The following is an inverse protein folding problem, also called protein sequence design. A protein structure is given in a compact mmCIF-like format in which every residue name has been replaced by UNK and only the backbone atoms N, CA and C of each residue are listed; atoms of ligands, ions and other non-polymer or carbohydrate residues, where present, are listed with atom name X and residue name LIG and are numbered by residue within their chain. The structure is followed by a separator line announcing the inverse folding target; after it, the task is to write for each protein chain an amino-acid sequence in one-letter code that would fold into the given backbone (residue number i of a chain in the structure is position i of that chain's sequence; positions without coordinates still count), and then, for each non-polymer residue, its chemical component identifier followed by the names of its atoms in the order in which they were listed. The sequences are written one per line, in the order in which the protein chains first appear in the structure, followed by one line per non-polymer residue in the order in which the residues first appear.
data_IF_030075387789
#
_entry.id   IF_030075387789
#
_cell.length_a   1.000
_cell.length_b   1.000
_cell.length_c   1.000
_cell.angle_alpha   90.00
_cell.angle_beta   90.00
_cell.angle_gamma   90.00
#
_symmetry.space_group_name_H-M   'P 1'
#
loop_
_entity.id
_entity.type
_entity.pdbx_description
1 polymer ?
#
# COMPACT_ATOMS: atom_id res chain seq x y z
N UNK A 1 -13.51 7.40 26.76
CA UNK A 1 -14.39 6.58 25.68
C UNK A 1 -14.53 6.76 24.31
N UNK A 2 -13.90 8.29 23.72
CA UNK A 2 -13.49 8.47 22.47
C UNK A 2 -12.69 7.57 21.46
N UNK A 3 -11.49 7.04 22.55
CA UNK A 3 -10.48 6.34 21.91
C UNK A 3 -10.78 4.88 21.38
N UNK A 4 -11.73 4.42 22.67
CA UNK A 4 -12.71 2.55 21.68
C UNK A 4 -13.15 3.12 20.86
N UNK A 5 -13.93 4.10 20.60
CA UNK A 5 -14.77 4.33 18.79
C UNK A 5 -13.70 3.92 18.24
N UNK A 6 -12.93 4.83 18.19
CA UNK A 6 -12.04 5.45 16.57
C UNK A 6 -11.20 3.90 16.31
N UNK A 7 -10.69 2.94 17.47
CA UNK A 7 -10.05 1.58 17.41
C UNK A 7 -11.06 0.65 16.74
N UNK A 8 -12.30 0.66 17.08
CA UNK A 8 -13.35 -0.43 16.49
C UNK A 8 -13.57 -0.03 14.89
N UNK A 9 -13.77 1.11 14.69
CA UNK A 9 -14.31 1.49 13.28
C UNK A 9 -13.13 1.80 12.37
N UNK A 10 -11.65 1.58 12.41
CA UNK A 10 -10.56 0.93 11.99
C UNK A 10 -9.65 -0.56 12.27
N UNK A 11 -10.75 -1.08 12.84
CA UNK A 11 -10.21 -2.35 12.51
C UNK A 11 -9.54 -3.23 11.48
N UNK A 12 -11.19 -2.79 10.73
CA UNK A 12 -11.10 -3.49 9.31
C UNK A 12 -9.80 -3.12 8.49
N UNK A 13 -9.29 -2.07 8.48
CA UNK A 13 -8.45 -1.36 7.62
C UNK A 13 -7.12 -2.44 7.59
N UNK A 14 -6.72 -2.48 9.26
CA UNK A 14 -6.12 -3.38 9.01
C UNK A 14 -5.46 -4.87 8.31
N UNK A 15 -6.91 -4.97 8.48
CA UNK A 15 -6.82 -6.68 7.70
C UNK A 15 -7.23 -6.46 6.12
N UNK A 16 -7.73 -5.08 6.00
CA UNK A 16 -8.01 -5.06 3.82
C UNK A 16 -6.29 -4.52 3.56
N UNK A 17 -5.40 -3.91 4.37
CA UNK A 17 -4.28 -3.45 4.09
C UNK A 17 -3.63 -4.97 4.50
N UNK A 18 -3.85 -6.10 4.89
CA UNK A 18 -2.88 -7.04 4.92
C UNK A 18 -3.78 -8.30 3.53
N UNK A 19 -4.82 -7.94 3.23
CA UNK A 19 -5.12 -8.88 2.27
C UNK A 19 -4.47 -8.24 1.02
N UNK A 20 -4.48 -7.49 0.93
CA UNK A 20 -3.97 -6.34 -0.15
C UNK A 20 -2.54 -7.07 -0.25
N UNK A 21 -1.67 -6.97 0.23
CA UNK A 21 -0.33 -7.65 0.49
C UNK A 21 -0.78 -9.45 0.19
N UNK A 22 -1.61 -10.44 0.49
CA UNK A 22 -1.53 -11.15 0.53
C UNK A 22 -1.99 -11.69 -0.80
N UNK A 23 -2.76 -10.53 -1.51
CA UNK A 23 -3.36 -10.77 -3.02
C UNK A 23 -2.01 -9.88 -3.85
N UNK A 24 -1.04 -9.38 -3.84
CA UNK A 24 0.34 -8.98 -4.22
C UNK A 24 0.71 -10.53 -4.56
N UNK A 25 1.05 -10.91 -2.95
CA UNK A 25 2.19 -12.45 -3.20
C UNK A 25 1.54 -13.85 -4.24
N UNK A 26 0.08 -13.26 -3.97
CA UNK A 26 -0.57 -14.59 -4.48
C UNK A 26 -0.72 -14.07 -6.65
N UNK A 27 -0.75 -13.14 -6.80
CA UNK A 27 -0.67 -12.02 -8.23
C UNK A 27 0.79 -12.76 -8.58
N UNK A 28 1.53 -12.78 -7.54
CA UNK A 28 2.74 -12.89 -8.07
C UNK A 28 3.56 -14.08 -8.63
N UNK A 29 2.61 -15.20 -7.18
CA UNK A 29 2.80 -16.76 -7.60
C UNK A 29 2.29 -17.55 -8.86
N UNK A 30 0.95 -16.46 -9.48
CA UNK A 30 0.27 -17.14 -10.22
C UNK A 30 0.95 -16.52 -11.72
N UNK A 31 1.72 -15.37 -11.29
CA UNK A 31 2.07 -14.60 -12.91
C UNK A 31 3.48 -14.04 -13.38
N UNK A 32 4.20 -14.44 -11.94
CA UNK A 32 5.62 -13.92 -12.20
C UNK A 32 6.19 -15.22 -13.24
N UNK A 33 7.30 -14.68 -14.02
CA UNK A 33 8.12 -15.79 -14.50
C UNK A 33 9.04 -16.17 -13.87
N UNK A 34 9.66 -17.47 -13.46
CA UNK A 34 10.85 -17.58 -12.88
C UNK A 34 12.06 -16.55 -13.41
N UNK A 35 12.68 -16.05 -14.14
CA UNK A 35 13.69 -15.29 -15.07
C UNK A 35 13.28 -13.78 -14.60
N UNK A 36 12.42 -13.36 -13.61
CA UNK A 36 12.09 -11.67 -13.77
C UNK A 36 12.97 -11.17 -11.97
N UNK A 37 12.74 -12.37 -10.85
CA UNK A 37 13.54 -12.08 -9.65
C UNK A 37 14.10 -13.71 -9.22
N UNK A 38 15.83 -13.52 -9.13
CA UNK A 38 16.47 -14.73 -8.26
C UNK A 38 16.09 -16.31 -8.79
N UNK A 39 15.28 -16.09 -9.92
CA UNK A 39 16.00 -17.43 -10.14
C UNK A 39 14.96 -18.59 -9.68
N UNK A 40 13.60 -17.83 -8.97
CA UNK A 40 12.69 -19.23 -8.06
C UNK A 40 11.49 -17.76 -8.34
N UNK A 41 10.38 -18.41 -8.86
CA UNK A 41 8.88 -17.55 -8.54
C UNK A 41 8.30 -17.96 -7.21
N UNK A 42 8.76 -18.74 -6.47
CA UNK A 42 8.34 -18.54 -4.58
C UNK A 42 8.80 -18.10 -3.71
N UNK A 43 10.27 -17.51 -3.89
CA UNK A 43 11.15 -17.04 -3.26
C UNK A 43 10.15 -15.46 -2.26
N UNK A 44 10.05 -15.07 -3.51
CA UNK A 44 9.43 -13.39 -3.30
C UNK A 44 8.34 -13.55 -2.49
N UNK A 45 7.32 -14.25 -3.00
CA UNK A 45 5.85 -14.60 -2.52
C UNK A 45 5.64 -14.94 -0.87
N UNK A 46 7.01 -16.06 -0.66
CA UNK A 46 7.20 -16.32 0.74
C UNK A 46 7.75 -15.89 1.69
N UNK A 47 8.61 -15.21 0.88
CA UNK A 47 9.21 -13.97 1.96
C UNK A 47 8.27 -12.97 2.69
N UNK A 48 7.27 -12.52 1.92
CA UNK A 48 6.05 -11.62 1.82
C UNK A 48 5.52 -12.10 2.95
N UNK A 49 4.88 -13.12 2.42
CA UNK A 49 3.79 -13.82 3.14
C UNK A 49 4.46 -14.09 5.23
N UNK A 50 5.60 -14.94 4.67
CA UNK A 50 6.16 -15.06 6.07
C UNK A 50 6.51 -13.93 7.22
N UNK A 51 6.43 -12.40 6.27
CA UNK A 51 6.47 -11.28 6.76
C UNK A 51 5.07 -11.46 7.63
N UNK A 52 4.52 -11.53 6.57
CA UNK A 52 2.62 -11.03 6.78
C UNK A 52 2.39 -11.48 7.91
N UNK A 53 2.77 -13.29 8.55
CA UNK A 53 2.38 -14.05 9.51
C UNK A 53 2.39 -12.78 11.23
N UNK A 54 3.99 -12.54 10.99
CA UNK A 54 4.01 -12.18 12.66
C UNK A 54 3.47 -10.72 12.66
N UNK A 55 3.46 -9.32 11.64
CA UNK A 55 2.63 -8.54 11.52
C UNK A 55 0.97 -8.95 11.58
N UNK A 56 0.31 -9.87 10.97
CA UNK A 56 -1.33 -10.06 11.69
C UNK A 56 -1.20 -10.76 12.60
N UNK A 57 -0.95 -11.55 13.34
CA UNK A 57 -0.91 -11.72 14.74
C UNK A 57 -0.77 -11.02 15.71
N UNK A 58 0.43 -9.87 15.11
CA UNK A 58 0.96 -8.74 16.44
C UNK A 58 -0.19 -7.72 16.57
N UNK A 59 -1.14 -7.83 15.24
CA UNK A 59 -2.54 -6.67 14.83
C UNK A 59 -3.21 -7.52 15.81
N UNK A 60 -3.63 -8.49 15.49
CA UNK A 60 -4.69 -9.64 16.05
C UNK A 60 -4.42 -9.14 17.60
N UNK A 61 -3.39 -9.41 17.88
CA UNK A 61 -2.88 -9.34 19.93
C UNK A 61 -2.89 -8.26 20.33
N UNK A 62 -2.86 -6.69 19.67
CA UNK A 62 -2.73 -5.29 19.93
C UNK A 62 -4.65 -5.23 19.97
N UNK A 63 -5.45 -5.50 18.81
CA UNK A 63 -6.85 -5.28 19.01
C UNK A 63 -7.42 -5.95 20.22
N UNK A 64 -7.04 -6.92 20.61
CA UNK A 64 -7.27 -7.86 21.42
C UNK A 64 -7.09 -7.05 23.16
N UNK A 65 -6.23 -6.47 23.22
CA UNK A 65 -5.54 -5.80 24.18
C UNK A 65 -6.46 -4.55 24.27
N UNK A 66 -6.39 -3.95 23.16
CA UNK A 66 -7.35 -3.29 23.37
C UNK A 66 -8.93 -2.68 23.81
N UNK A 67 -9.37 -3.88 23.58
CA UNK A 67 -10.56 -3.94 24.05
C UNK A 67 -10.77 -4.22 25.51
N UNK A 68 -9.68 -4.91 26.34
CA UNK A 68 -9.67 -5.26 27.61
C UNK A 68 -8.85 -4.11 28.13
N UNK A 69 -8.54 -2.79 27.63
CA UNK A 69 -7.56 -1.97 28.16
C UNK A 69 -8.15 -1.11 28.96
N UNK A 70 -8.31 -0.95 30.65
CA UNK A 70 -9.19 -0.23 31.81
C UNK A 70 -8.11 0.72 32.25
N UNK A 71 -6.38 0.15 32.59
CA UNK A 71 -5.31 1.37 33.25
C UNK A 71 -4.57 2.10 32.19
N UNK A 72 -3.76 2.76 32.53
CA UNK A 72 -3.21 3.97 31.66
C UNK A 72 -1.56 3.20 31.54
N UNK A 73 -1.33 2.21 32.31
CA UNK A 73 -0.46 0.93 32.07
C UNK A 73 -0.23 0.47 30.84
N UNK A 74 -1.55 -0.13 30.35
CA UNK A 74 -1.75 -1.06 29.38
C UNK A 74 -1.63 -0.28 28.20
N UNK A 75 -1.90 0.80 27.91
CA UNK A 75 -1.85 2.06 26.89
C UNK A 75 -0.46 2.38 26.36
N UNK A 76 0.48 2.33 26.98
CA UNK A 76 1.27 2.16 26.90
C UNK A 76 2.16 0.99 26.28
N UNK A 77 2.52 -0.24 26.22
CA UNK A 77 2.20 -1.46 25.62
C UNK A 77 1.97 -1.49 24.80
N UNK A 78 0.39 -1.24 24.74
CA UNK A 78 -0.02 -1.41 23.31
C UNK A 78 0.30 -0.12 21.97
N UNK A 79 0.74 0.96 22.45
CA UNK A 79 1.22 1.94 21.75
C UNK A 79 2.71 1.61 21.36
N UNK A 80 3.65 1.02 22.43
CA UNK A 80 5.27 0.42 21.33
C UNK A 80 4.99 -0.45 20.70
N UNK A 81 3.94 -1.37 21.28
CA UNK A 81 3.73 -2.58 20.13
C UNK A 81 3.48 -2.34 18.58
N UNK A 82 2.23 -1.46 18.70
CA UNK A 82 1.96 -0.37 17.45
C UNK A 82 3.19 -0.35 16.51
N UNK A 83 3.70 0.83 17.11
CA UNK A 83 4.98 1.04 16.92
C UNK A 83 6.21 0.77 15.51
N UNK A 84 6.26 -0.77 16.67
CA UNK A 84 6.92 -1.71 16.09
C UNK A 84 6.31 -2.53 14.82
N UNK A 85 4.94 -2.52 15.15
CA UNK A 85 3.93 -2.83 13.80
C UNK A 85 4.12 -2.17 12.44
N UNK A 86 4.29 -0.52 13.43
CA UNK A 86 4.48 0.61 11.95
C UNK A 86 5.75 0.24 11.25
N UNK A 87 6.94 0.07 12.04
CA UNK A 87 8.11 -0.16 11.37
C UNK A 87 7.87 -0.95 10.83
N UNK A 88 7.62 -2.80 11.20
CA UNK A 88 7.70 -3.69 9.76
C UNK A 88 6.95 -3.67 9.21
N UNK A 89 5.65 -2.87 9.07
CA UNK A 89 4.99 -2.64 8.35
C UNK A 89 5.18 -1.88 7.01
N UNK A 90 6.44 -0.79 7.66
CA UNK A 90 6.64 0.22 6.45
C UNK A 90 8.16 -0.52 5.96
N UNK A 91 8.92 -1.28 6.36
CA UNK A 91 9.76 -2.23 5.98
C UNK A 91 9.52 -3.30 4.97
N UNK A 92 8.32 -3.69 5.30
CA UNK A 92 7.87 -4.88 4.57
C UNK A 92 7.52 -4.18 2.99
N UNK A 93 6.46 -3.15 2.65
CA UNK A 93 6.24 -1.84 2.08
C UNK A 93 7.33 -1.79 1.04
N UNK A 94 8.68 -1.20 2.08
CA UNK A 94 9.74 -0.68 1.00
C UNK A 94 10.31 -1.92 0.31
N UNK A 95 10.16 -3.06 1.17
CA UNK A 95 10.96 -4.28 0.91
C UNK A 95 10.20 -4.80 -0.84
N UNK A 96 8.44 -4.65 -1.22
CA UNK A 96 7.85 -4.94 -2.05
C UNK A 96 8.05 -3.87 -2.44
N UNK A 97 8.35 -2.83 -2.17
CA UNK A 97 8.58 -0.82 -3.60
C UNK A 97 9.47 -1.76 -4.35
N UNK A 98 11.13 -1.97 -3.97
CA UNK A 98 12.15 -2.75 -4.33
C UNK A 98 11.82 -3.37 -5.37
N UNK A 99 11.32 -4.80 -4.90
CA UNK A 99 11.25 -6.41 -5.41
C UNK A 99 10.22 -5.93 -7.07
N UNK A 100 9.12 -4.59 -6.97
CA UNK A 100 8.39 -4.15 -7.96
C UNK A 100 9.24 -3.26 -9.19
N UNK A 101 10.22 -2.46 -8.06
CA UNK A 101 11.14 -1.76 -8.92
C UNK A 101 12.13 -2.92 -9.79
N UNK A 102 12.55 -3.56 -8.74
CA UNK A 102 13.72 -4.78 -9.98
C UNK A 102 12.63 -5.63 -11.08
N UNK A 103 11.52 -5.85 -10.73
CA UNK A 103 10.78 -6.31 -11.64
C UNK A 103 10.28 -5.52 -13.11
N UNK A 104 10.04 -4.13 -12.58
CA UNK A 104 9.62 -3.19 -13.88
C UNK A 104 10.89 -3.18 -14.62
N UNK A 105 12.44 -2.93 -13.59
CA UNK A 105 12.94 -3.32 -14.72
C UNK A 105 14.01 -4.30 -15.66
N UNK A 106 13.74 -5.17 -14.79
CA UNK A 106 13.62 -6.66 -15.44
C UNK A 106 12.85 -6.84 -16.86
N UNK A 107 11.76 -6.26 -16.89
CA UNK A 107 10.30 -6.11 -17.98
C UNK A 107 11.02 -5.51 -18.94
N UNK A 108 11.62 -4.29 -18.52
CA UNK A 108 11.63 -3.46 -19.51
C UNK A 108 13.11 -3.53 -20.41
N UNK A 109 14.21 -3.99 -19.10
CA UNK A 109 14.90 -4.70 -19.94
C UNK A 109 14.58 -5.87 -20.97
N UNK A 110 13.86 -6.81 -20.87
CA UNK A 110 13.68 -7.84 -21.52
C UNK A 110 12.90 -7.43 -23.16
N UNK A 111 11.99 -6.08 -23.01
CA UNK A 111 11.18 -5.29 -23.72
C UNK A 111 12.37 -5.11 -25.06
N UNK A 112 13.49 -4.17 -24.68
CA UNK A 112 14.35 -3.18 -25.55
C UNK A 112 15.88 -4.59 -25.80
N UNK A 113 15.55 -5.77 -25.66
CA UNK A 113 16.41 -6.97 -26.00
C UNK A 113 15.73 -7.78 -26.62
N UNK A 114 14.56 -7.42 -27.33
CA UNK A 114 14.11 -8.13 -28.63
C UNK A 114 13.15 -9.39 -28.25
N UNK A 115 12.92 -9.21 -26.71
CA UNK A 115 12.27 -10.76 -26.48
C UNK A 115 10.95 -11.25 -27.11
N UNK A 116 10.87 -12.33 -27.33
CA UNK A 116 9.56 -12.78 -28.33
C UNK A 116 8.58 -13.09 -27.12
N UNK A 117 8.97 -12.95 -26.16
CA UNK A 117 7.10 -13.46 -25.31
C UNK A 117 5.97 -12.34 -24.67
N UNK A 118 5.61 -11.63 -25.91
CA UNK A 118 4.63 -10.87 -26.23
C UNK A 118 3.46 -10.63 -25.24
N UNK A 119 3.16 -11.77 -24.73
CA UNK A 119 1.79 -12.48 -23.94
C UNK A 119 2.26 -12.23 -22.37
N UNK A 120 3.06 -13.06 -22.17
CA UNK A 120 3.56 -13.15 -20.89
C UNK A 120 4.20 -11.54 -20.50
N UNK A 121 5.12 -10.65 -21.42
CA UNK A 121 5.56 -9.59 -20.88
C UNK A 121 4.53 -8.42 -20.86
N UNK A 122 3.36 -8.28 -21.63
CA UNK A 122 2.00 -7.94 -21.31
C UNK A 122 1.60 -8.09 -19.64
N UNK A 123 1.62 -9.40 -19.60
CA UNK A 123 0.89 -10.00 -18.11
C UNK A 123 1.51 -9.20 -16.75
N UNK A 124 2.94 -8.97 -16.90
CA UNK A 124 4.53 -9.41 -16.15
C UNK A 124 4.13 -7.75 -15.69
N UNK A 125 3.59 -6.79 -16.83
CA UNK A 125 3.33 -5.30 -16.87
C UNK A 125 2.70 -4.92 -16.02
N UNK A 126 1.35 -5.71 -16.67
CA UNK A 126 -0.12 -5.69 -15.91
C UNK A 126 0.11 -5.76 -14.26
N UNK A 127 0.54 -7.14 -13.98
CA UNK A 127 0.64 -7.58 -12.43
C UNK A 127 2.07 -6.34 -12.06
N UNK A 128 2.82 -5.78 -12.47
CA UNK A 128 4.03 -4.95 -11.80
C UNK A 128 2.99 -3.33 -12.00
N UNK A 129 1.85 -2.96 -12.50
CA UNK A 129 1.32 -1.86 -12.36
C UNK A 129 0.08 -1.86 -11.34
N UNK A 130 -0.50 -3.09 -11.19
CA UNK A 130 -1.47 -3.63 -9.80
C UNK A 130 -1.09 -3.55 -8.80
N UNK A 131 0.72 -4.01 -8.10
CA UNK A 131 1.21 -3.90 -7.43
C UNK A 131 1.70 -2.83 -7.09
N UNK A 132 1.86 -1.95 -8.02
CA UNK A 132 2.15 -0.49 -7.63
C UNK A 132 1.28 0.11 -6.78
N UNK A 133 0.14 -0.06 -7.19
CA UNK A 133 -1.13 0.62 -6.60
C UNK A 133 -1.20 0.54 -5.68
N UNK A 134 -0.84 -0.69 -4.96
CA UNK A 134 -1.39 -1.21 -3.56
C UNK A 134 -0.03 -1.29 -2.76
N UNK A 135 0.84 -0.79 -3.07
CA UNK A 135 2.17 -0.68 -2.42
C UNK A 135 2.04 0.88 -2.14
N UNK A 136 1.78 1.36 -3.60
CA UNK A 136 1.37 3.17 -2.72
C UNK A 136 0.42 3.63 -1.97
N UNK A 137 -0.98 2.90 -2.28
CA UNK A 137 -2.16 2.99 -0.99
C UNK A 137 -1.35 2.43 0.03
N UNK A 138 -0.29 1.75 0.57
CA UNK A 138 -0.03 1.14 1.71
C UNK A 138 0.91 2.19 2.12
N UNK A 139 1.96 2.93 1.34
CA UNK A 139 2.72 3.92 2.06
C UNK A 139 2.08 5.09 2.13
N UNK A 140 0.64 5.44 1.77
CA UNK A 140 -0.41 6.69 2.01
C UNK A 140 -0.62 6.47 2.99
N UNK A 141 -1.31 5.01 3.22
CA UNK A 141 -2.25 4.86 4.45
C UNK A 141 -1.05 4.59 6.04
N UNK A 142 0.19 4.46 5.69
CA UNK A 142 1.38 4.02 7.08
C UNK A 142 1.61 5.44 6.99
N UNK A 143 1.98 6.26 6.45
CA UNK A 143 2.86 7.80 6.48
C UNK A 143 1.71 9.06 7.26
N UNK A 144 0.53 9.32 6.29
CA UNK A 144 -0.40 9.98 6.65
C UNK A 144 -0.69 9.89 8.08
N UNK A 145 -0.65 11.03 8.47
CA UNK A 145 -0.12 11.37 10.17
C UNK A 145 0.32 10.76 10.88
N UNK A 146 1.10 10.36 10.89
CA UNK A 146 2.15 8.86 10.86
C UNK A 146 1.42 7.62 11.31
N UNK A 147 0.18 7.53 10.44
CA UNK A 147 -0.18 5.74 10.05
C UNK A 147 -0.93 5.34 10.83
N UNK A 148 -2.11 4.49 10.87
CA UNK A 148 -2.74 4.03 11.64
C UNK A 148 -2.11 3.70 13.23
N UNK A 149 -1.07 3.47 13.29
CA UNK A 149 -0.74 3.49 15.03
C UNK A 149 -0.83 4.37 15.61
N UNK A 150 -0.90 5.59 15.20
CA UNK A 150 -0.98 7.19 15.85
C UNK A 150 -2.34 7.45 15.90
N UNK A 151 -3.63 6.93 15.04
CA UNK A 151 -4.81 7.29 15.14
C UNK A 151 -5.32 7.01 16.28
N UNK A 152 -5.63 8.07 17.10
CA UNK A 152 -6.21 8.13 18.51
C UNK A 152 -5.39 8.33 19.42
N UNK A 153 -4.25 8.47 19.29
CA UNK A 153 -3.34 8.88 20.14
C UNK A 153 -2.72 10.03 20.54
N UNK A 154 -2.67 10.71 19.62
CA UNK A 154 -1.87 12.52 19.14
C UNK A 154 -3.27 13.15 18.32
N UNK A 155 -3.46 14.27 18.99
CA UNK A 155 -4.29 14.86 18.27
C UNK A 155 -3.69 16.09 17.29
N UNK A 156 -2.44 16.43 17.16
CA UNK A 156 -2.25 17.37 16.56
C UNK A 156 -0.89 17.05 15.71
N UNK A 157 -1.48 15.81 14.42
CA UNK A 157 -0.64 15.79 13.25
C UNK A 157 -1.28 15.91 12.29
N UNK A 158 -0.44 17.10 11.66
CA UNK A 158 -1.17 17.48 10.59
C UNK A 158 -0.89 16.44 9.24
N UNK A 159 -2.22 16.75 8.34
CA UNK A 159 -2.52 15.60 7.19
C UNK A 159 -1.24 15.72 6.49
N UNK A 160 -1.14 14.61 5.70
CA UNK A 160 -0.63 15.01 4.36
C UNK A 160 -1.45 14.79 3.34
N UNK A 161 -2.85 14.37 3.72
CA UNK A 161 -3.43 14.34 2.61
C UNK A 161 -4.95 15.11 3.17
N UNK A 162 -5.49 16.39 2.16
CA UNK A 162 -6.58 16.11 2.35
C UNK A 162 -7.85 15.59 1.54
N UNK A 163 -8.51 14.94 2.29
CA UNK A 163 -9.81 14.94 1.11
C UNK A 163 -10.73 15.55 1.67
N UNK A 164 -11.99 15.52 0.97
CA UNK A 164 -13.26 15.89 0.71
C UNK A 164 -14.14 15.56 1.71
N UNK A 165 -14.04 14.76 2.78
CA UNK A 165 -14.66 14.55 3.85
C UNK A 165 -13.90 15.38 5.00
N UNK A 166 -12.92 16.27 5.13
CA UNK A 166 -12.43 16.77 5.89
C UNK A 166 -12.46 18.64 5.83
N UNK A 167 -13.36 18.57 4.17
CA UNK A 167 -13.32 20.13 3.69
C UNK A 167 -14.92 20.45 4.13
N UNK A 168 -15.91 19.61 4.73
CA UNK A 168 -17.49 19.80 4.92
C UNK A 168 -17.83 21.09 6.30
N UNK A 169 -18.89 21.67 5.47
CA UNK A 169 -19.31 22.81 7.00
C UNK A 169 -19.42 21.66 8.07
N UNK A 170 -19.08 22.12 9.45
CA UNK A 170 -19.78 21.90 10.84
C UNK A 170 -20.84 20.58 11.15
N UNK A 171 -21.45 20.04 10.29
CA UNK A 171 -22.56 19.12 10.68
C UNK A 171 -22.08 17.47 10.24
N UNK A 172 -21.06 17.85 9.90
CA UNK A 172 -21.02 16.20 9.27
C UNK A 172 -19.79 15.62 9.68
N UNK A 173 -20.07 14.89 10.86
CA UNK A 173 -19.04 13.62 11.52
C UNK A 173 -17.73 14.44 11.79
N UNK A 174 -17.59 14.78 12.67
CA UNK A 174 -16.00 15.63 12.94
C UNK A 174 -14.97 14.24 13.36
N UNK A 175 -15.55 13.01 13.59
CA UNK A 175 -14.85 11.89 14.08
C UNK A 175 -14.47 11.36 13.32
N UNK A 176 -14.94 11.60 11.46
CA UNK A 176 -14.30 10.87 10.25
C UNK A 176 -12.56 10.78 10.07
N UNK A 177 -12.30 9.80 9.85
CA UNK A 177 -11.17 9.69 9.15
C UNK A 177 -10.57 8.51 8.16
N UNK A 178 -9.61 8.94 7.11
CA UNK A 178 -9.43 8.18 6.06
C UNK A 178 -8.86 6.57 6.80
N UNK A 179 -9.70 5.40 6.30
CA UNK A 179 -9.44 4.40 6.06
C UNK A 179 -8.74 3.54 5.03
N UNK A 180 -8.05 2.67 4.92
CA UNK A 180 -7.26 2.02 3.57
C UNK A 180 -7.79 2.09 2.24
N UNK A 181 -9.17 2.29 1.93
CA UNK A 181 -9.68 1.97 0.84
C UNK A 181 -9.66 3.65 0.60
N UNK A 182 -9.55 4.60 1.51
CA UNK A 182 -9.18 6.01 0.83
C UNK A 182 -8.09 5.98 0.12
N UNK A 183 -7.21 5.33 0.83
CA UNK A 183 -5.94 5.49 0.18
C UNK A 183 -5.14 4.80 -1.13
N UNK A 184 -6.35 3.55 -1.41
CA UNK A 184 -6.05 2.68 -2.04
C UNK A 184 -6.80 3.59 -3.49
N UNK A 185 -7.93 4.55 -2.84
CA UNK A 185 -8.67 5.30 -4.07
C UNK A 185 -7.57 6.34 -4.58
N UNK A 186 -6.86 7.30 -3.80
CA UNK A 186 -6.16 8.21 -3.93
C UNK A 186 -4.88 7.41 -5.15
N UNK A 187 -4.13 6.27 -4.70
CA UNK A 187 -2.86 5.33 -5.39
C UNK A 187 -3.76 5.07 -6.82
N UNK A 188 -5.13 4.45 -6.63
CA UNK A 188 -5.72 3.76 -8.12
C UNK A 188 -5.83 5.08 -8.99
N UNK A 189 -6.22 6.07 -8.16
CA UNK A 189 -6.37 7.28 -9.24
C UNK A 189 -5.12 8.28 -9.74
N UNK A 190 -3.99 8.30 -9.08
CA UNK A 190 -2.94 8.63 -9.47
C UNK A 190 -2.38 7.25 -10.31
N UNK A 191 -2.29 6.80 -10.29
CA UNK A 191 -1.56 5.57 -11.44
C UNK A 191 -2.46 5.70 -12.17
N UNK A 192 -3.61 5.90 -12.55
CA UNK A 192 -4.33 5.94 -13.81
C UNK A 192 -4.48 7.16 -14.30
N UNK A 193 -3.97 8.23 -14.52
CA UNK A 193 -3.83 9.52 -14.78
C UNK A 193 -5.20 9.94 -15.43
N UNK A 194 -5.80 9.47 -15.22
CA UNK A 194 -7.27 9.73 -16.23
C UNK A 194 -8.12 11.13 -15.36
N UNK A 195 -7.81 10.80 -13.88
CA UNK A 195 -8.32 12.30 -13.24
C UNK A 195 -7.42 12.73 -12.13
N UNK A 196 -7.09 13.85 -12.01
CA UNK A 196 -7.09 14.24 -10.51
C UNK A 196 -7.55 14.26 -9.40
N UNK A 197 -6.92 13.31 -8.02
CA UNK A 197 -7.86 12.60 -7.27
C UNK A 197 -8.28 14.37 -6.44
N UNK A 198 -9.70 13.81 -5.85
CA UNK A 198 -10.71 14.95 -5.09
C UNK A 198 -9.78 15.02 -3.49
N UNK A 199 -8.37 14.26 -3.61
CA UNK A 199 -7.72 14.70 -2.28
C UNK A 199 -6.77 15.28 -2.89
N UNK A 200 -6.33 16.09 -1.92
CA UNK A 200 -4.64 16.77 -2.35
C UNK A 200 -3.97 17.00 -0.95
N UNK A 201 -2.72 16.13 -2.06
CA UNK A 201 -1.34 16.09 -1.19
C UNK A 201 -1.55 17.57 -0.32
N UNK A 202 -0.56 17.56 0.80
CA UNK A 202 -0.79 18.86 1.34
C UNK A 202 1.01 19.03 2.03
N UNK A 203 1.56 17.97 1.89
CA UNK A 203 3.35 17.61 2.33
C UNK A 203 4.27 17.30 1.64
N UNK A 204 5.10 17.75 1.48
CA UNK A 204 6.35 17.34 0.34
C UNK A 204 6.71 15.64 0.02
N UNK A 205 6.46 15.22 1.23
CA UNK A 205 6.43 13.95 0.94
C UNK A 205 5.04 13.06 0.31
N UNK A 206 4.00 13.44 0.91
CA UNK A 206 2.95 12.89 0.04
C UNK A 206 3.13 13.48 -1.85
N UNK A 207 3.98 15.08 -2.31
CA UNK A 207 3.81 15.07 -3.31
C UNK A 207 4.53 14.39 -4.31
N UNK A 208 5.70 13.76 -2.90
CA UNK A 208 7.05 13.17 -3.78
C UNK A 208 6.33 11.63 -4.35
N UNK A 209 5.58 11.06 -2.82
CA UNK A 209 5.53 9.69 -3.24
C UNK A 209 4.78 9.67 -4.31
N UNK A 210 3.35 10.62 -4.96
CA UNK A 210 2.31 10.81 -5.97
C UNK A 210 3.15 10.94 -6.87
N UNK A 211 4.22 11.82 -6.94
CA UNK A 211 5.15 11.74 -8.14
C UNK A 211 5.68 10.37 -8.89
N UNK A 212 6.21 9.69 -7.92
CA UNK A 212 6.93 8.67 -8.18
C UNK A 212 6.27 7.82 -8.34
N UNK A 213 5.24 7.18 -8.05
CA UNK A 213 3.97 6.34 -8.19
C UNK A 213 3.92 6.57 -9.80
N UNK A 214 2.93 7.73 -10.03
CA UNK A 214 2.89 8.32 -11.44
C UNK A 214 3.93 7.99 -12.86
N UNK A 215 5.26 8.68 -12.05
CA UNK A 215 6.58 8.27 -12.63
C UNK A 215 6.55 6.58 -13.19
N UNK A 216 6.54 5.92 -12.15
CA UNK A 216 6.34 3.94 -12.18
C UNK A 216 5.06 3.82 -13.38
N UNK A 217 3.92 3.91 -12.88
CA UNK A 217 3.04 4.04 -13.66
C UNK A 217 2.74 4.00 -15.06
N UNK A 218 3.03 5.38 -15.31
CA UNK A 218 3.00 5.82 -16.46
C UNK A 218 4.05 5.20 -17.65
N UNK A 219 5.27 5.06 -16.66
CA UNK A 219 6.33 3.97 -17.46
C UNK A 219 5.71 2.87 -17.75
N UNK A 220 5.39 1.71 -16.93
CA UNK A 220 4.02 0.48 -16.73
C UNK A 220 3.41 0.45 -18.17
N UNK A 221 2.62 1.66 -18.12
CA UNK A 221 0.99 1.59 -19.12
C UNK A 221 1.62 1.99 -20.32
N UNK A 222 3.10 2.68 -20.43
CA UNK A 222 3.36 2.91 -21.74
C UNK A 222 4.27 1.00 -22.68
N UNK A 223 4.72 0.81 -21.39
CA UNK A 223 5.12 -0.72 -21.67
C UNK A 223 4.23 -1.90 -22.06
N UNK A 224 3.01 -1.87 -21.17
CA UNK A 224 1.82 -2.28 -21.74
C UNK A 224 1.36 -2.03 -23.15
N UNK A 225 0.97 -0.57 -23.49
CA UNK A 225 0.31 -0.52 -24.80
C UNK A 225 1.62 -0.56 -26.02
N UNK A 226 3.16 -0.38 -25.99
CA UNK A 226 4.01 -0.97 -26.91
C UNK A 226 3.81 -2.47 -27.32
N UNK A 227 3.20 -3.33 -25.80
CA UNK A 227 3.15 -4.70 -26.44
C UNK A 227 1.91 -5.09 -26.41
N UNK A 228 0.33 -4.20 -26.32
CA UNK A 228 -0.70 -4.65 -26.52
C UNK A 228 -0.37 -4.23 -28.52
N UNK A 229 0.23 -3.31 -28.68
CA UNK A 229 0.32 -3.25 -30.88
C UNK A 229 0.87 -4.58 -31.29
N UNK A 230 2.14 -4.91 -30.27
CA UNK A 230 3.03 -6.37 -31.40
C UNK A 230 2.29 -6.99 -30.54
N UNK A 231 1.24 -7.42 -30.24
CA UNK A 231 0.44 -8.74 -29.76
C UNK A 231 -0.68 -8.75 -31.15
N UNK A 232 -1.26 -7.52 -31.47
CA UNK A 232 -2.49 -7.80 -32.60
C UNK A 232 -1.68 -7.56 -34.41
N UNK A 233 -0.49 -7.51 -34.08
CA UNK A 233 0.50 -7.69 -35.63
C UNK A 233 0.74 -8.84 -35.96
#
# INVERSE_FOLDING_TARGET
MKLRSTFQDHAIDFWLARGAIALIAGLQLMFFNERLIFGSKWLVPTIELVMLVPLSVATGWTQGQARHAEDDGHWHIIYRSRRLIRYFSLLLTAFVSLLNMIALISVTRELLGGAKGGQTLLIDALNIWFTNIIIFALWYWNMDRGGPARLGLHEDTRPDFLFPQMIGNGDKNPAWSPGFVDYFYVSFTNATAFSPTDTMPLSAQSKLLMTIEASISLLTVGIVAARAVNVLT
#
